data_IF_799952681210
#
_entry.id   IF_799952681210
#
_cell.length_a   1.000
_cell.length_b   1.000
_cell.length_c   1.000
_cell.angle_alpha   90.00
_cell.angle_beta   90.00
_cell.angle_gamma   90.00
#
_symmetry.space_group_name_H-M   'P 1'
#
loop_
_entity.id
_entity.type
_entity.pdbx_description
1 polymer ?
#
# COMPACT_ATOMS: atom_id res chain seq x y z
N UNK A 1 4.85 34.14 17.71
CA UNK A 1 4.28 32.72 17.00
C UNK A 1 4.82 32.18 16.15
N UNK A 2 4.64 31.06 16.69
CA UNK A 2 6.20 29.82 16.67
C UNK A 2 5.01 29.23 15.40
N UNK A 3 5.07 29.40 13.65
CA UNK A 3 4.49 29.03 13.03
C UNK A 3 5.31 27.21 13.40
N UNK A 4 4.15 26.62 13.38
CA UNK A 4 4.73 24.77 13.75
C UNK A 4 4.55 24.45 12.07
N UNK A 5 5.67 24.14 11.63
CA UNK A 5 5.51 24.02 10.38
C UNK A 5 4.86 22.46 10.39
N UNK A 6 4.06 22.59 9.91
CA UNK A 6 3.06 20.78 9.50
C UNK A 6 3.76 20.05 8.61
N UNK A 7 4.83 18.87 8.86
CA UNK A 7 5.51 18.11 7.96
C UNK A 7 4.44 17.86 7.16
N UNK A 8 4.23 17.57 5.82
CA UNK A 8 3.12 17.52 4.86
C UNK A 8 4.01 15.50 4.73
N UNK A 9 3.39 14.41 5.20
CA UNK A 9 3.74 13.54 5.17
C UNK A 9 2.82 12.50 4.05
N UNK A 10 3.31 11.90 3.63
CA UNK A 10 2.47 10.88 2.15
C UNK A 10 1.47 10.19 2.61
N UNK A 11 1.75 9.78 3.52
CA UNK A 11 0.75 8.35 4.77
C UNK A 11 0.74 8.98 5.90
N UNK A 12 -0.48 9.56 6.68
CA UNK A 12 -0.78 10.11 7.77
C UNK A 12 -1.78 8.42 8.46
N UNK A 13 -0.81 8.48 9.67
CA UNK A 13 -1.53 7.30 10.41
C UNK A 13 -2.53 7.95 11.68
N UNK A 14 -3.88 7.43 11.25
CA UNK A 14 -5.06 8.07 12.31
C UNK A 14 -4.62 7.24 13.61
N UNK A 15 -5.16 7.13 14.90
CA UNK A 15 -4.98 6.69 15.93
C UNK A 15 -5.84 5.93 16.22
N UNK A 16 -6.63 5.52 15.24
CA UNK A 16 -7.90 4.91 15.72
C UNK A 16 -8.35 3.54 14.66
N UNK A 17 -8.13 3.73 13.35
CA UNK A 17 -8.34 2.52 12.31
C UNK A 17 -7.35 3.38 11.00
N UNK A 18 -7.05 1.85 10.67
CA UNK A 18 -6.24 1.18 9.39
C UNK A 18 -4.69 1.85 9.56
N UNK A 19 -3.55 1.28 9.54
CA UNK A 19 -2.66 1.91 9.69
C UNK A 19 -1.71 3.02 8.61
N UNK A 20 -2.18 3.01 7.62
CA UNK A 20 -1.79 3.93 6.77
C UNK A 20 -3.09 4.63 6.05
N UNK A 21 -3.04 6.06 5.77
CA UNK A 21 -3.95 6.66 5.37
C UNK A 21 -3.76 7.56 4.02
N UNK A 22 -3.69 7.46 2.58
CA UNK A 22 -2.86 8.17 1.82
C UNK A 22 -3.34 9.79 1.46
N UNK A 23 -2.50 10.41 2.06
CA UNK A 23 -2.64 11.87 2.10
C UNK A 23 -2.22 13.08 1.09
N UNK A 24 -1.36 12.32 0.50
CA UNK A 24 -1.00 13.07 -0.88
C UNK A 24 -1.13 12.51 -2.31
N UNK A 25 -1.41 12.98 -3.06
CA UNK A 25 -1.26 12.56 -4.19
C UNK A 25 -0.32 11.59 -4.97
N UNK A 26 1.25 11.88 -4.43
CA UNK A 26 1.94 10.50 -4.84
C UNK A 26 1.55 9.41 -3.89
N UNK A 27 0.54 9.14 -2.63
CA UNK A 27 0.85 8.40 -2.44
C UNK A 27 -0.93 7.46 -3.18
N UNK A 28 -1.76 8.53 -3.42
CA UNK A 28 -2.65 7.60 -4.84
C UNK A 28 -2.28 7.47 -5.69
N UNK A 29 -1.46 7.88 -6.29
CA UNK A 29 -0.65 7.21 -7.40
C UNK A 29 0.01 5.85 -7.34
N UNK A 30 0.58 5.32 -5.68
CA UNK A 30 1.23 4.39 -6.20
C UNK A 30 -0.05 3.30 -5.72
N UNK A 31 -0.92 3.82 -4.73
CA UNK A 31 -1.88 3.11 -4.71
C UNK A 31 -2.82 2.23 -6.26
N UNK A 32 -2.65 3.53 -7.20
CA UNK A 32 -3.10 3.40 -8.37
C UNK A 32 -2.82 2.42 -9.03
N UNK A 33 -1.24 2.68 -9.39
CA UNK A 33 -0.08 1.71 -9.50
C UNK A 33 -0.59 0.45 -9.37
N UNK A 34 -0.43 0.34 -7.86
CA UNK A 34 -0.91 -1.18 -7.10
C UNK A 34 -1.82 -1.56 -7.50
N UNK A 35 -2.92 -1.02 -7.28
CA UNK A 35 -4.43 -1.79 -7.59
C UNK A 35 -4.52 -1.97 -9.40
N UNK A 36 -3.39 -1.14 -10.17
CA UNK A 36 -3.55 -1.98 -11.89
C UNK A 36 -2.55 -2.65 -12.07
N UNK A 37 -1.68 -2.98 -11.50
CA UNK A 37 -0.62 -4.05 -11.42
C UNK A 37 -1.52 -5.06 -10.87
N UNK A 38 -2.24 -5.46 -9.97
CA UNK A 38 -2.94 -6.30 -9.56
C UNK A 38 -4.32 -6.72 -9.96
N UNK A 39 -4.65 -5.92 -10.72
CA UNK A 39 -5.59 -6.28 -11.89
C UNK A 39 -5.03 -7.12 -13.04
N UNK A 40 -3.74 -6.45 -13.79
CA UNK A 40 -2.80 -6.90 -14.34
C UNK A 40 -2.85 -8.27 -14.49
N UNK A 41 -1.98 -8.22 -13.27
CA UNK A 41 -1.35 -9.63 -12.76
C UNK A 41 -2.68 -10.83 -12.75
N UNK A 42 -3.96 -10.51 -12.26
CA UNK A 42 -5.48 -11.45 -12.49
C UNK A 42 -5.34 -11.93 -13.37
N UNK A 43 -5.24 -11.24 -14.60
CA UNK A 43 -6.06 -10.93 -16.00
C UNK A 43 -5.14 -11.82 -16.96
N UNK A 44 -3.62 -11.65 -16.27
CA UNK A 44 -2.37 -12.85 -17.17
C UNK A 44 -2.19 -14.07 -16.54
N UNK A 45 -3.04 -13.93 -15.32
CA UNK A 45 -2.98 -15.41 -14.20
C UNK A 45 -3.95 -16.07 -15.29
N UNK A 46 -4.97 -15.61 -15.17
CA UNK A 46 -6.08 -16.31 -15.66
C UNK A 46 -6.41 -16.68 -16.73
N UNK A 47 -5.96 -16.06 -17.79
CA UNK A 47 -5.36 -16.24 -19.20
C UNK A 47 -4.58 -17.42 -19.58
N UNK A 48 -3.61 -18.07 -18.54
CA UNK A 48 -2.31 -18.96 -18.72
C UNK A 48 -3.10 -20.41 -17.76
N UNK A 49 -4.40 -19.91 -16.95
CA UNK A 49 -4.54 -21.56 -15.53
C UNK A 49 -5.70 -21.73 -16.67
N UNK A 50 -5.79 -22.90 -16.68
CA UNK A 50 -6.89 -24.11 -16.65
C UNK A 50 -7.77 -24.54 -15.15
N UNK A 51 -7.09 -23.88 -14.40
CA UNK A 51 -7.96 -24.81 -13.17
C UNK A 51 -7.64 -23.92 -12.23
N UNK A 52 -8.87 -23.00 -11.45
CA UNK A 52 -9.26 -22.24 -10.76
C UNK A 52 -7.99 -22.16 -9.46
N UNK A 53 -7.70 -23.67 -9.16
CA UNK A 53 -6.53 -24.08 -8.19
C UNK A 53 -5.22 -23.29 -8.49
N UNK A 54 -4.57 -23.86 -9.32
CA UNK A 54 -3.48 -23.19 -10.41
C UNK A 54 -3.66 -21.81 -10.15
N UNK A 55 -4.29 -21.07 -10.21
CA UNK A 55 -4.98 -19.41 -10.56
C UNK A 55 -4.27 -19.23 -9.26
N UNK A 56 -4.72 -19.75 -8.13
CA UNK A 56 -4.57 -18.75 -6.49
C UNK A 56 -3.19 -19.21 -6.55
N UNK A 57 -2.84 -20.69 -6.11
CA UNK A 57 -1.19 -20.65 -6.21
C UNK A 57 -0.04 -20.20 -6.64
N UNK A 58 -0.43 -19.75 -8.14
CA UNK A 58 0.54 -19.08 -8.53
C UNK A 58 0.29 -16.95 -8.22
N UNK A 59 -1.27 -16.58 -7.57
CA UNK A 59 -1.59 -15.22 -7.74
C UNK A 59 -1.54 -14.76 -6.10
N UNK A 60 -1.41 -16.05 -5.21
CA UNK A 60 -1.55 -16.00 -3.94
C UNK A 60 0.32 -15.04 -3.62
N UNK A 61 1.60 -15.68 -3.77
CA UNK A 61 2.88 -14.96 -3.95
C UNK A 61 3.54 -13.89 -4.50
N UNK A 62 2.52 -13.74 -5.46
CA UNK A 62 2.50 -12.48 -6.15
C UNK A 62 2.32 -11.59 -5.62
N UNK A 63 0.84 -11.53 -5.24
CA UNK A 63 0.49 -10.26 -4.39
C UNK A 63 0.37 -10.43 -3.09
N UNK A 64 1.12 -11.28 -2.58
CA UNK A 64 1.51 -11.28 -0.87
C UNK A 64 3.19 -10.52 -1.57
N UNK A 65 4.03 -10.61 -2.53
CA UNK A 65 5.09 -9.51 -2.27
C UNK A 65 4.50 -8.70 -2.87
N UNK A 66 3.94 -8.53 -3.84
CA UNK A 66 3.26 -6.31 -4.27
C UNK A 66 2.83 -5.78 -2.98
N UNK A 67 2.32 -6.81 -1.83
CA UNK A 67 1.58 -6.05 -0.77
C UNK A 67 2.94 -5.13 0.15
N UNK A 68 3.54 -6.44 0.57
CA UNK A 68 5.01 -6.14 0.79
C UNK A 68 5.49 -5.36 0.48
N UNK A 69 5.98 -5.01 -0.91
CA UNK A 69 6.24 -3.56 -1.29
C UNK A 69 5.96 -2.43 -0.60
N UNK A 70 4.56 -2.48 -1.55
CA UNK A 70 3.48 -1.25 -0.88
C UNK A 70 3.16 -1.20 0.98
N UNK A 71 3.80 -1.78 1.55
CA UNK A 71 3.41 -2.06 3.04
C UNK A 71 4.76 -1.45 3.11
N UNK A 72 6.06 -1.83 2.65
CA UNK A 72 7.76 -1.12 3.60
C UNK A 72 7.38 0.24 2.68
N UNK A 73 6.45 0.51 1.30
CA UNK A 73 7.09 2.22 1.18
C UNK A 73 6.10 2.79 1.91
N UNK A 74 4.59 2.24 2.63
CA UNK A 74 3.57 3.06 3.79
C UNK A 74 4.68 3.53 4.58
N UNK A 75 5.80 2.49 4.86
CA UNK A 75 6.44 2.92 6.32
C UNK A 75 7.85 3.49 6.25
N UNK A 76 8.41 3.17 4.93
CA UNK A 76 9.32 4.27 4.40
C UNK A 76 9.07 5.77 4.36
N UNK A 77 7.73 5.93 3.45
CA UNK A 77 7.23 7.09 3.15
C UNK A 77 5.90 7.97 4.46
N UNK A 78 5.82 6.68 5.64
CA UNK A 78 4.85 6.99 6.06
C UNK A 78 5.17 7.91 7.53
N UNK A 79 4.25 8.35 8.35
CA UNK A 79 4.63 9.22 9.05
C UNK A 79 5.45 7.88 10.61
N UNK A 80 6.64 8.82 10.83
CA UNK A 80 6.62 7.96 12.15
C UNK A 80 6.36 7.65 13.19
N UNK A 81 6.00 6.68 13.76
CA UNK A 81 4.99 6.47 15.00
C UNK A 81 5.91 7.18 16.02
N UNK A 82 4.65 8.72 16.03
CA UNK A 82 4.72 9.26 17.07
C UNK A 82 4.42 8.75 18.60
N UNK A 83 5.08 8.31 19.04
CA UNK A 83 4.35 7.00 20.50
C UNK A 83 4.66 8.84 20.96
N UNK A 84 3.47 9.33 21.20
CA UNK A 84 2.94 10.84 22.10
C UNK A 84 3.04 9.68 23.70
N UNK A 85 4.82 10.56 24.46
CA UNK A 85 4.75 10.16 25.56
C UNK A 85 3.89 11.22 26.16
N UNK A 86 3.02 10.74 26.87
CA UNK A 86 1.97 11.83 27.43
C UNK A 86 2.85 12.14 28.69
#
# INVERSE_FOLDING_TARGET
>A
MEKMTKKKYWFVKRRQSFPFYPNTWHAWFILGIYLALLVAFFIFIDMDSYSISDTIYAFVPKVFMLTGILFVTCLVFGEEPKFKKS
#
